data_IF_252993807164
#
_entry.id   IF_252993807164
#
_cell.length_a   1.000
_cell.length_b   1.000
_cell.length_c   1.000
_cell.angle_alpha   90.00
_cell.angle_beta   90.00
_cell.angle_gamma   90.00
#
_symmetry.space_group_name_H-M   'P 1'
#
loop_
_entity.id
_entity.type
_entity.pdbx_description
1 polymer ?
#
# COMPACT_ATOMS: atom_id res chain seq x y z
N UNK A 1 2.28 -27.76 5.96
CA UNK A 1 0.93 -27.26 5.31
C UNK A 1 1.54 -25.69 4.83
N UNK A 2 1.29 -25.63 3.73
CA UNK A 2 1.78 -24.55 3.06
C UNK A 2 1.59 -23.21 3.53
N UNK A 3 2.12 -22.15 4.36
CA UNK A 3 1.57 -21.18 5.24
C UNK A 3 1.06 -19.93 4.04
N UNK A 4 -0.10 -20.02 4.31
CA UNK A 4 -0.55 -18.39 3.48
C UNK A 4 0.31 -17.26 3.99
N UNK A 5 0.68 -16.57 2.96
CA UNK A 5 1.53 -15.35 2.77
C UNK A 5 0.38 -14.29 3.78
N UNK A 6 0.69 -13.76 4.70
CA UNK A 6 0.19 -13.46 5.80
C UNK A 6 0.89 -11.73 5.05
N UNK A 7 -0.82 -10.60 5.36
CA UNK A 7 -0.67 -9.86 4.68
C UNK A 7 0.03 -8.89 5.20
N UNK A 8 0.99 -7.97 4.50
CA UNK A 8 2.05 -7.04 4.98
C UNK A 8 1.60 -6.13 5.14
N UNK A 9 1.24 -5.58 6.65
CA UNK A 9 0.84 -4.20 6.99
C UNK A 9 1.91 -3.40 6.91
N UNK A 10 1.71 -2.28 6.49
CA UNK A 10 2.93 -1.19 6.69
C UNK A 10 2.35 0.23 7.05
N UNK A 11 2.60 0.95 8.02
CA UNK A 11 2.44 1.85 8.55
C UNK A 11 3.97 2.68 8.26
N UNK A 12 3.47 3.88 8.11
CA UNK A 12 4.40 5.79 7.83
C UNK A 12 4.09 6.77 8.36
N UNK A 13 4.44 7.20 8.98
CA UNK A 13 4.17 8.48 10.09
C UNK A 13 4.96 9.42 8.86
N UNK A 14 4.44 10.68 8.99
CA UNK A 14 5.17 11.64 8.41
C UNK A 14 4.89 12.93 9.43
N UNK A 15 5.82 14.02 9.73
CA UNK A 15 5.67 15.00 10.72
C UNK A 15 5.40 15.99 9.52
N UNK A 16 4.58 17.34 10.05
CA UNK A 16 4.27 18.03 8.64
C UNK A 16 4.55 19.36 9.63
N UNK A 17 5.61 20.42 9.57
CA UNK A 17 5.82 21.67 10.43
C UNK A 17 4.70 22.64 9.46
N UNK A 18 4.07 23.33 10.34
CA UNK A 18 3.50 24.80 9.21
C UNK A 18 3.73 26.09 9.99
N UNK A 19 4.38 26.49 9.53
CA UNK A 19 4.82 27.73 10.35
C UNK A 19 4.24 29.16 9.75
N UNK A 20 3.63 29.78 10.91
CA UNK A 20 2.86 31.11 10.83
C UNK A 20 3.27 31.23 12.56
N UNK A 21 4.00 32.01 13.00
CA UNK A 21 4.11 32.79 14.29
C UNK A 21 3.21 32.27 15.57
N UNK A 22 2.36 31.00 15.43
CA UNK A 22 1.73 30.38 16.72
C UNK A 22 1.58 28.95 16.80
N UNK A 23 1.58 28.12 17.59
CA UNK A 23 1.95 26.86 17.62
C UNK A 23 0.97 26.49 18.37
N UNK A 24 -0.07 25.62 17.42
CA UNK A 24 -1.79 25.09 18.02
C UNK A 24 -1.36 23.67 17.03
N UNK A 25 -2.08 22.96 18.05
CA UNK A 25 -2.14 21.91 17.41
C UNK A 25 -3.72 21.47 16.47
N UNK A 26 -3.29 20.55 15.38
CA UNK A 26 -4.29 20.49 14.21
C UNK A 26 -5.36 19.17 14.89
N UNK A 27 -7.06 19.48 14.95
CA UNK A 27 -7.64 18.03 14.62
C UNK A 27 -7.47 17.01 14.08
N UNK A 28 -7.66 16.03 14.14
CA UNK A 28 -7.05 14.85 13.36
C UNK A 28 -8.47 14.76 12.44
N UNK A 29 -8.25 14.43 11.60
CA UNK A 29 -9.57 13.79 10.16
C UNK A 29 -8.95 12.48 10.03
N UNK A 30 -9.94 11.77 9.96
CA UNK A 30 -9.88 9.94 9.72
C UNK A 30 -9.95 9.78 8.58
N UNK A 31 -9.65 9.03 8.05
CA UNK A 31 -9.90 8.13 6.09
C UNK A 31 -9.45 6.68 6.44
N UNK A 32 -10.79 6.24 6.16
CA UNK A 32 -10.79 4.30 5.94
C UNK A 32 -11.21 4.01 4.80
N UNK A 33 -10.47 3.24 4.00
CA UNK A 33 -10.85 3.08 2.56
C UNK A 33 -10.34 2.06 2.01
N UNK A 34 -10.92 1.13 1.55
CA UNK A 34 -10.52 0.02 0.66
C UNK A 34 -9.96 0.35 -0.38
N UNK A 35 -8.72 -0.28 -1.21
CA UNK A 35 -8.21 -0.55 -2.20
C UNK A 35 -7.56 -2.31 -2.74
N UNK A 36 -7.81 -1.69 -4.10
CA UNK A 36 -7.12 -3.14 -4.69
C UNK A 36 -5.85 -3.07 -5.62
N UNK A 37 -4.77 -3.87 -5.61
CA UNK A 37 -4.17 -3.94 -6.30
C UNK A 37 -4.56 -4.71 -7.41
N UNK A 38 -4.30 -4.67 -8.63
CA UNK A 38 -4.24 -5.60 -9.81
C UNK A 38 -2.78 -5.87 -10.46
N UNK A 39 -2.46 -7.15 -10.57
CA UNK A 39 -1.53 -7.16 -11.00
C UNK A 39 -1.26 -8.35 -12.21
N UNK A 40 -1.07 -7.99 -13.50
CA UNK A 40 -1.15 -9.10 -14.73
C UNK A 40 -0.03 -9.52 -14.97
N UNK A 41 0.18 -11.14 -15.05
CA UNK A 41 1.36 -11.41 -15.25
C UNK A 41 1.23 -12.11 -16.70
N UNK A 42 2.51 -11.88 -17.79
CA UNK A 42 2.58 -12.23 -19.03
C UNK A 42 3.94 -13.01 -19.21
N UNK A 43 4.76 -13.55 -19.71
CA UNK A 43 6.09 -14.26 -20.19
C UNK A 43 5.51 -15.74 -20.04
N UNK A 44 6.81 -16.27 -19.65
CA UNK A 44 7.58 -17.68 -19.86
C UNK A 44 8.09 -17.90 -18.88
N UNK A 45 8.03 -19.45 -18.18
CA UNK A 45 9.04 -19.68 -17.18
C UNK A 45 9.40 -20.77 -17.76
N UNK A 46 11.16 -20.98 -17.79
CA UNK A 46 12.03 -21.49 -18.00
C UNK A 46 12.62 -22.64 -16.57
N UNK A 47 12.75 -23.82 -16.74
CA UNK A 47 12.94 -24.64 -15.84
C UNK A 47 13.58 -25.31 -15.92
N UNK A 48 15.07 -25.51 -15.54
CA UNK A 48 16.52 -26.66 -16.53
C UNK A 48 16.11 -27.36 -15.13
N UNK A 49 16.58 -28.93 -15.42
CA UNK A 49 16.60 -29.67 -14.89
C UNK A 49 18.03 -30.19 -14.64
N UNK A 50 18.86 -30.36 -13.58
CA UNK A 50 20.26 -30.69 -14.01
C UNK A 50 20.58 -31.83 -12.87
N UNK A 51 21.57 -32.86 -13.63
CA UNK A 51 21.65 -34.17 -12.58
C UNK A 51 22.46 -33.53 -10.95
N UNK A 52 22.25 -34.07 -9.96
CA UNK A 52 22.41 -34.00 -9.02
C UNK A 52 23.78 -34.11 -8.88
N UNK A 53 24.50 -35.06 -9.08
CA UNK A 53 25.31 -35.70 -9.07
C UNK A 53 26.94 -35.12 -10.06
N UNK A 54 26.36 -34.35 -11.17
CA UNK A 54 27.80 -33.75 -12.00
C UNK A 54 26.88 -32.62 -12.19
N UNK A 55 25.62 -31.97 -12.31
CA UNK A 55 25.05 -30.96 -12.66
C UNK A 55 24.87 -30.84 -14.21
N UNK A 56 25.59 -32.02 -14.71
CA UNK A 56 24.99 -32.31 -16.38
C UNK A 56 23.35 -31.55 -16.47
N UNK A 57 23.25 -31.04 -17.52
CA UNK A 57 22.03 -30.49 -18.08
C UNK A 57 20.85 -32.04 -18.30
N UNK A 58 20.16 -31.81 -17.90
CA UNK A 58 19.12 -32.99 -18.56
C UNK A 58 17.67 -31.89 -19.41
N UNK A 59 17.42 -31.42 -19.43
CA UNK A 59 16.16 -30.72 -20.07
C UNK A 59 15.76 -29.35 -19.10
N UNK A 60 15.38 -28.51 -20.14
CA UNK A 60 14.61 -27.19 -20.09
C UNK A 60 13.21 -27.48 -20.50
N UNK A 61 12.22 -27.20 -19.77
CA UNK A 61 11.16 -26.94 -19.75
C UNK A 61 10.61 -25.28 -20.09
N UNK A 62 9.91 -25.43 -21.36
CA UNK A 62 9.64 -23.69 -21.21
C UNK A 62 8.02 -24.16 -21.19
N UNK A 63 7.32 -23.09 -20.44
CA UNK A 63 5.97 -23.09 -20.10
C UNK A 63 5.51 -21.45 -19.92
N UNK A 64 4.31 -21.39 -20.90
CA UNK A 64 3.95 -19.95 -20.84
C UNK A 64 3.18 -19.68 -19.26
N UNK A 65 3.07 -18.08 -19.08
CA UNK A 65 2.50 -18.09 -18.17
C UNK A 65 0.56 -18.56 -17.59
N UNK A 66 0.29 -18.09 -19.05
CA UNK A 66 -0.93 -18.09 -19.12
C UNK A 66 -1.25 -19.75 -18.19
N UNK A 67 -0.93 -20.90 -19.54
CA UNK A 67 -0.89 -22.13 -19.33
C UNK A 67 -0.31 -22.55 -17.58
N UNK A 68 0.12 -21.90 -17.25
CA UNK A 68 1.12 -22.36 -15.43
C UNK A 68 -0.08 -22.16 -14.38
N UNK A 69 -0.97 -20.66 -14.50
CA UNK A 69 -2.10 -20.51 -13.76
C UNK A 69 -3.02 -20.59 -14.14
N UNK A 70 -3.14 -21.55 -15.63
CA UNK A 70 -4.92 -22.01 -15.50
C UNK A 70 -5.09 -23.28 -14.62
N UNK A 71 -6.40 -22.63 -14.51
CA UNK A 71 -6.92 -23.97 -12.90
C UNK A 71 -6.35 -23.22 -11.82
N UNK A 72 -6.10 -22.31 -11.31
CA UNK A 72 -5.86 -21.85 -10.20
C UNK A 72 -6.92 -20.78 -10.01
N UNK A 73 -7.33 -20.95 -8.90
CA UNK A 73 -8.66 -20.11 -8.13
C UNK A 73 -8.16 -18.76 -7.42
N UNK A 74 -6.75 -18.53 -7.42
CA UNK A 74 -6.46 -17.07 -6.94
C UNK A 74 -6.25 -16.54 -8.05
N UNK A 75 -5.93 -16.89 -9.51
CA UNK A 75 -5.73 -15.96 -10.29
C UNK A 75 -7.24 -15.66 -11.69
N UNK A 76 -8.14 -14.61 -11.43
CA UNK A 76 -8.82 -14.46 -12.53
C UNK A 76 -7.98 -13.76 -13.89
N UNK A 77 -8.20 -14.10 -15.01
CA UNK A 77 -8.41 -14.18 -16.62
C UNK A 77 -8.86 -12.99 -17.02
N UNK A 78 -8.20 -12.28 -17.30
CA UNK A 78 -8.38 -10.68 -18.43
C UNK A 78 -8.98 -10.69 -19.25
N UNK A 79 -9.73 -10.12 -20.65
CA UNK A 79 -9.92 -10.04 -21.91
C UNK A 79 -9.17 -10.49 -22.59
N UNK A 80 -7.72 -10.57 -22.36
CA UNK A 80 -7.04 -11.11 -23.87
C UNK A 80 -6.26 -12.31 -23.10
N UNK A 81 -6.73 -13.35 -22.01
CA UNK A 81 -7.02 -14.16 -21.37
C UNK A 81 -5.35 -14.75 -21.02
N UNK A 82 -4.85 -13.13 -19.86
CA UNK A 82 -3.62 -13.05 -19.41
C UNK A 82 -4.36 -13.27 -17.53
N UNK A 83 -3.65 -14.26 -16.74
CA UNK A 83 -3.59 -14.07 -15.44
C UNK A 83 -3.45 -12.75 -14.75
N UNK A 84 -4.04 -12.34 -14.00
CA UNK A 84 -3.94 -11.66 -12.96
C UNK A 84 -4.92 -11.97 -11.90
N UNK A 85 -3.70 -11.35 -10.79
CA UNK A 85 -3.57 -11.79 -9.59
C UNK A 85 -4.68 -10.06 -8.76
N UNK A 86 -5.66 -10.33 -7.98
CA UNK A 86 -6.49 -8.96 -7.67
C UNK A 86 -6.20 -9.35 -5.98
N UNK A 87 -5.20 -8.34 -5.27
CA UNK A 87 -4.97 -8.32 -3.87
C UNK A 87 -6.02 -7.22 -3.39
N UNK A 88 -6.92 -7.36 -1.92
CA UNK A 88 -7.75 -6.07 -1.39
C UNK A 88 -6.81 -6.21 -0.41
N UNK A 89 -6.83 -4.70 0.12
CA UNK A 89 -6.38 -4.17 1.32
C UNK A 89 -7.41 -2.98 1.91
N UNK A 90 -6.76 -3.10 3.12
CA UNK A 90 -7.49 -1.84 3.48
C UNK A 90 -6.87 -0.62 4.32
N UNK A 91 -6.58 0.72 3.84
CA UNK A 91 -5.76 1.57 4.27
C UNK A 91 -6.80 2.81 5.32
N UNK A 92 -6.25 3.02 6.58
CA UNK A 92 -6.66 3.87 7.31
C UNK A 92 -5.49 4.85 7.45
N UNK A 93 -6.35 6.30 7.12
CA UNK A 93 -4.82 7.30 7.52
C UNK A 93 -5.68 7.97 8.28
N UNK A 94 -4.79 9.05 9.41
CA UNK A 94 -5.24 10.04 10.02
C UNK A 94 -4.10 11.44 9.53
N UNK A 95 -4.38 12.83 9.39
CA UNK A 95 -3.65 13.81 9.00
C UNK A 95 -4.91 15.55 8.75
N UNK A 96 -4.32 16.23 9.11
CA UNK A 96 -5.03 17.42 9.40
C UNK A 96 -5.42 18.26 8.18
N UNK A 97 -6.40 18.32 8.16
CA UNK A 97 -6.96 19.28 6.82
C UNK A 97 -6.91 20.83 7.04
N UNK A 98 -7.09 20.97 8.00
CA UNK A 98 -7.41 22.88 8.38
C UNK A 98 -6.92 23.27 9.52
N UNK A 99 -6.42 24.77 9.23
CA UNK A 99 -5.94 25.91 10.32
C UNK A 99 -6.94 26.54 10.12
N UNK A 100 -7.86 26.69 11.63
CA UNK A 100 -8.62 27.83 11.76
C UNK A 100 -7.84 28.83 13.32
N UNK A 101 -7.84 30.44 12.77
CA UNK A 101 -7.24 31.17 13.67
C UNK A 101 -8.55 32.34 13.72
N UNK A 102 -8.50 32.12 15.05
CA UNK A 102 -10.05 32.92 15.58
C UNK A 102 -8.75 34.30 16.59
N UNK A 103 -8.95 35.59 15.97
CA UNK A 103 -8.16 36.43 16.31
C UNK A 103 -9.92 37.22 17.03
N UNK A 104 -9.44 38.09 18.35
CA UNK A 104 -10.26 38.83 18.98
C UNK A 104 -9.62 39.92 19.75
N UNK A 105 -9.69 40.68 19.63
CA UNK A 105 -9.61 42.64 20.04
C UNK A 105 -10.68 42.21 21.79
N UNK A 106 -9.69 42.76 22.68
CA UNK A 106 -10.56 43.15 23.94
C UNK A 106 -9.64 44.93 24.71
N UNK A 107 -10.96 45.44 24.71
CA UNK A 107 -9.96 46.43 25.96
C UNK A 107 -9.07 46.15 26.59
N UNK A 108 -7.40 46.75 26.73
CA UNK A 108 -6.92 46.70 27.99
C UNK A 108 -7.38 47.55 29.21
N UNK A 109 -7.51 46.28 30.62
CA UNK A 109 -8.04 47.20 31.86
C UNK A 109 -7.39 48.08 32.19
N UNK A 110 -7.76 49.65 32.33
CA UNK A 110 -7.01 50.54 32.71
C UNK A 110 -7.01 50.26 34.42
N UNK A 111 -5.70 50.07 35.43
CA UNK A 111 -5.63 49.22 36.35
C UNK A 111 -5.45 51.49 36.44
N UNK A 112 -6.34 51.45 37.21
CA UNK A 112 -6.41 53.01 38.25
C UNK A 112 -5.37 52.77 39.41
N UNK A 113 -4.44 53.10 39.06
CA UNK A 113 -3.28 53.77 40.44
C UNK A 113 -3.75 54.84 40.82
N UNK A 114 -4.66 54.66 42.47
CA UNK A 114 -4.77 55.56 43.12
C UNK A 114 -3.41 56.43 43.72
#
# INVERSE_FOLDING_TARGET
SPSIPVGVCHTSEQELAWSVDNEIEVPPDHFNGDFQIVTTFEGKVLVTYESKKNRDHIATINVSVDKLFKGNKDFVFNEFGRPTFIAKGVCKCRFGVEQNVKLTESPIPIEDYD
#
